data_IF_311121418921
#
_entry.id   IF_311121418921
#
_cell.length_a   1.000
_cell.length_b   1.000
_cell.length_c   1.000
_cell.angle_alpha   90.00
_cell.angle_beta   90.00
_cell.angle_gamma   90.00
#
_symmetry.space_group_name_H-M   'P 1'
#
loop_
_entity.id
_entity.type
_entity.pdbx_description
1 polymer ?
#
# COMPACT_ATOMS: atom_id res chain seq x y z
N UNK A 1 -10.93 6.70 -8.37
CA UNK A 1 -10.34 5.64 -8.02
C UNK A 1 -10.18 5.73 -6.46
N UNK A 2 -10.10 4.60 -5.43
CA UNK A 2 -9.85 4.35 -4.69
C UNK A 2 -8.18 3.63 -4.03
N UNK A 3 -7.69 4.02 -3.40
CA UNK A 3 -6.23 3.53 -2.81
C UNK A 3 -6.40 3.23 -1.48
N UNK A 4 -5.68 1.94 -1.23
CA UNK A 4 -5.72 1.44 0.36
C UNK A 4 -4.46 1.21 0.65
N UNK A 5 -3.40 1.87 1.62
CA UNK A 5 -1.99 1.87 2.33
C UNK A 5 -2.31 1.47 3.46
N UNK A 6 -1.78 0.44 3.57
CA UNK A 6 -1.78 -0.05 5.25
C UNK A 6 -0.62 0.69 5.91
N UNK A 7 -0.37 1.17 7.06
CA UNK A 7 0.72 2.04 7.55
C UNK A 7 1.06 2.23 8.35
N UNK A 8 2.13 1.84 9.18
CA UNK A 8 2.60 2.15 10.81
C UNK A 8 3.52 3.68 10.68
N UNK A 9 2.46 4.58 11.23
CA UNK A 9 3.46 5.72 11.35
C UNK A 9 3.19 6.31 10.17
N UNK A 10 4.26 6.70 9.60
CA UNK A 10 4.57 7.00 7.90
C UNK A 10 5.04 6.43 6.88
N UNK A 11 5.16 5.44 7.75
CA UNK A 11 5.91 4.28 6.87
C UNK A 11 4.67 3.11 6.46
N UNK A 12 5.18 2.37 5.31
CA UNK A 12 4.41 1.11 4.73
C UNK A 12 4.31 0.47 6.02
N UNK A 13 2.95 -0.17 6.30
CA UNK A 13 3.19 -1.25 7.17
C UNK A 13 4.11 -2.68 6.89
N UNK A 14 4.57 -3.16 7.47
CA UNK A 14 5.60 -4.44 6.68
C UNK A 14 4.68 -5.79 6.43
N UNK A 15 3.43 -5.59 7.23
CA UNK A 15 1.92 -6.83 6.77
C UNK A 15 1.01 -6.12 6.68
N UNK A 16 0.41 -6.52 5.76
CA UNK A 16 -1.29 -6.09 5.61
C UNK A 16 -2.11 -6.79 7.08
N UNK A 17 -1.60 -7.62 7.52
CA UNK A 17 -2.77 -7.89 8.54
C UNK A 17 -2.36 -7.48 10.27
N UNK A 18 -1.63 -6.97 9.90
CA UNK A 18 -0.71 -6.30 11.38
C UNK A 18 -0.66 -5.15 11.35
N UNK A 19 -1.45 -4.04 10.10
CA UNK A 19 -1.39 -2.61 10.04
C UNK A 19 -1.98 -1.82 11.29
N UNK A 20 -1.68 -0.78 11.70
CA UNK A 20 -2.64 -0.05 13.15
C UNK A 20 -2.98 0.79 12.49
N UNK A 21 -3.24 1.01 11.16
CA UNK A 21 -3.72 2.08 10.38
C UNK A 21 -4.19 1.68 9.21
N UNK A 22 -4.64 2.36 8.56
CA UNK A 22 -4.74 2.03 6.88
C UNK A 22 -5.24 3.69 6.29
N UNK A 23 -4.52 4.25 5.12
CA UNK A 23 -4.28 4.98 4.84
C UNK A 23 -5.49 5.23 3.32
N UNK A 24 -6.81 5.53 3.60
CA UNK A 24 -7.60 5.93 1.96
C UNK A 24 -7.76 6.82 1.48
N UNK A 25 -7.27 6.73 0.03
CA UNK A 25 -7.08 7.99 -0.95
C UNK A 25 -7.77 7.91 -2.27
N UNK A 26 -8.36 8.67 -1.87
CA UNK A 26 -9.33 8.92 -2.86
C UNK A 26 -8.87 10.21 -4.16
N UNK A 27 -8.51 9.63 -5.62
CA UNK A 27 -8.09 10.34 -6.70
C UNK A 27 -9.10 10.67 -7.64
N UNK A 28 -9.22 11.60 -8.12
CA UNK A 28 -9.70 11.71 -9.75
C UNK A 28 -8.90 12.43 -10.43
N UNK A 29 -9.03 12.36 -11.74
CA UNK A 29 -8.25 13.19 -13.14
C UNK A 29 -7.11 13.30 -12.63
N UNK A 30 -6.36 12.51 -11.79
CA UNK A 30 -4.74 12.65 -11.51
C UNK A 30 -4.53 13.72 -10.34
N UNK A 31 -5.62 13.53 -9.18
CA UNK A 31 -5.33 14.83 -8.34
C UNK A 31 -5.81 13.99 -7.31
N UNK A 32 -5.28 14.28 -5.99
CA UNK A 32 -5.98 14.03 -4.69
C UNK A 32 -7.38 14.69 -4.76
N UNK A 33 -8.29 13.57 -4.33
CA UNK A 33 -9.76 14.90 -3.46
C UNK A 33 -9.83 14.70 -2.60
N UNK A 34 -9.80 13.77 -1.63
CA UNK A 34 -10.14 13.24 -0.28
C UNK A 34 -9.14 11.89 0.36
N UNK A 35 -8.68 12.21 1.16
CA UNK A 35 -7.80 10.87 1.62
C UNK A 35 -8.39 11.11 3.46
N UNK A 36 -8.27 9.96 4.27
CA UNK A 36 -8.43 10.05 5.09
C UNK A 36 -7.29 8.60 6.29
N UNK A 37 -6.90 8.40 7.26
CA UNK A 37 -6.28 7.81 7.83
C UNK A 37 -7.31 6.89 9.16
N UNK A 38 -7.62 5.69 9.26
CA UNK A 38 -8.53 4.85 9.62
C UNK A 38 -7.92 3.92 10.75
N UNK A 39 -7.98 3.66 11.91
CA UNK A 39 -7.46 3.00 12.98
C UNK A 39 -7.90 1.46 12.60
N UNK A 40 -7.47 0.78 12.39
CA UNK A 40 -7.13 -0.94 11.99
C UNK A 40 -6.54 -1.54 12.96
N UNK A 41 -6.08 -1.08 14.25
CA UNK A 41 -5.57 -2.05 14.91
C UNK A 41 -6.52 -2.84 15.42
N UNK A 42 -7.39 -2.64 15.82
CA UNK A 42 -8.38 -3.82 16.31
C UNK A 42 -9.23 -4.85 15.59
N UNK A 43 -8.82 -4.76 14.31
CA UNK A 43 -9.36 -5.05 13.34
C UNK A 43 -9.08 -6.33 13.34
N UNK A 44 -10.12 -7.97 13.15
CA UNK A 44 -9.37 -9.10 12.42
C UNK A 44 -9.17 -9.07 11.25
N UNK A 45 -8.41 -10.02 10.67
CA UNK A 45 -8.77 -10.04 9.20
C UNK A 45 -9.49 -10.22 8.25
N UNK A 46 -10.65 -10.66 8.90
CA UNK A 46 -11.59 -10.48 8.07
C UNK A 46 -12.78 -9.12 7.96
N UNK A 47 -12.44 -8.30 9.35
CA UNK A 47 -12.58 -7.01 9.52
C UNK A 47 -11.67 -6.32 8.85
N UNK A 48 -10.91 -6.46 8.17
CA UNK A 48 -9.75 -5.54 7.21
C UNK A 48 -10.29 -5.60 5.95
N UNK A 49 -10.53 -7.01 5.56
CA UNK A 49 -11.01 -7.20 4.25
C UNK A 49 -12.09 -6.73 3.67
N UNK A 50 -13.51 -6.71 4.91
CA UNK A 50 -14.77 -5.72 4.89
C UNK A 50 -14.12 -4.44 4.60
N UNK A 51 -13.40 -3.96 5.33
CA UNK A 51 -13.03 -2.45 5.47
C UNK A 51 -12.70 -2.19 4.29
N UNK A 52 -11.94 -2.59 3.26
CA UNK A 52 -11.22 -2.41 2.26
C UNK A 52 -12.23 -2.41 1.12
N UNK A 53 -13.60 -3.62 0.88
CA UNK A 53 -14.13 -3.70 0.19
C UNK A 53 -15.47 -2.86 0.62
N UNK A 54 -15.73 -2.36 1.46
CA UNK A 54 -17.24 -1.44 1.47
C UNK A 54 -16.53 0.04 1.29
N UNK A 55 -14.81 0.27 1.23
CA UNK A 55 -14.71 1.60 1.19
C UNK A 55 -14.65 1.74 -0.37
N UNK A 56 -14.62 0.96 -1.09
CA UNK A 56 -14.76 0.98 -2.78
C UNK A 56 -13.38 0.98 -3.15
N UNK A 57 -12.60 0.18 -2.54
CA UNK A 57 -10.96 0.22 -3.36
C UNK A 57 -10.69 -0.43 -4.01
N UNK A 58 -10.32 0.28 -4.63
CA UNK A 58 -10.07 -0.16 -5.88
C UNK A 58 -8.12 -0.76 -6.02
N UNK A 59 -7.18 -0.67 -5.16
CA UNK A 59 -6.00 -0.92 -5.65
C UNK A 59 -5.42 -0.77 -3.92
N UNK A 60 -4.68 -1.97 -3.45
CA UNK A 60 -3.99 -1.85 -2.55
C UNK A 60 -2.71 -1.75 -2.62
N UNK A 61 -1.90 -0.78 -1.44
CA UNK A 61 -0.32 -0.71 -1.87
C UNK A 61 0.11 -1.17 -0.67
N UNK A 62 0.93 -2.71 -0.18
CA UNK A 62 1.20 -2.89 0.89
C UNK A 62 2.60 -3.73 0.76
N UNK A 63 3.09 -3.69 2.18
CA UNK A 63 4.07 -4.27 2.27
C UNK A 63 4.26 -6.20 2.27
N UNK A 64 4.46 -6.76 3.12
CA UNK A 64 3.83 -8.31 2.83
C UNK A 64 2.21 -8.59 3.23
N UNK A 65 1.83 -9.45 2.08
CA UNK A 65 0.52 -9.76 2.18
C UNK A 65 0.49 -11.34 1.24
N UNK A 66 -0.47 -12.45 2.58
CA UNK A 66 -0.40 -13.95 2.07
C UNK A 66 -1.27 -13.95 0.85
N UNK A 67 -1.12 -15.17 0.70
CA UNK A 67 -1.96 -15.88 -0.59
C UNK A 67 -3.11 -15.79 -0.36
N UNK A 68 -3.52 -15.57 0.92
CA UNK A 68 -5.58 -15.88 1.26
C UNK A 68 -5.72 -14.45 0.65
N UNK A 69 -5.07 -13.67 1.79
CA UNK A 69 -5.82 -12.40 1.29
C UNK A 69 -5.30 -11.29 0.50
N UNK A 70 -4.60 -12.24 -0.89
CA UNK A 70 -4.28 -11.62 -2.02
C UNK A 70 -5.64 -12.42 -2.90
N UNK A 71 -6.27 -13.73 -2.63
CA UNK A 71 -7.22 -14.13 -3.22
C UNK A 71 -8.27 -13.43 -2.94
N UNK A 72 -8.54 -13.15 -1.74
CA UNK A 72 -10.07 -12.50 -1.83
C UNK A 72 -10.05 -11.03 -2.00
N UNK A 73 -8.61 -10.30 -1.89
CA UNK A 73 -8.93 -9.09 -3.10
C UNK A 73 -8.94 -9.27 -3.77
N UNK A 74 -8.44 -9.71 -5.06
CA UNK A 74 -8.68 -10.08 -6.50
C UNK A 74 -9.35 -10.40 -6.78
N UNK A 75 -9.96 -11.41 -5.98
CA UNK A 75 -11.67 -12.11 -6.25
C UNK A 75 -12.78 -10.71 -6.83
N UNK A 76 -12.18 -10.15 -5.92
CA UNK A 76 -13.12 -8.64 -5.79
C UNK A 76 -12.87 -7.40 -6.87
N UNK A 77 -12.03 -7.73 -7.73
CA UNK A 77 -11.50 -6.89 -8.79
C UNK A 77 -10.21 -6.05 -8.22
N UNK A 78 -9.41 -5.98 -7.20
CA UNK A 78 -8.72 -5.51 -6.35
C UNK A 78 -8.07 -5.40 -6.39
N UNK A 79 -6.37 -4.53 -7.12
CA UNK A 79 -5.45 -4.93 -7.58
C UNK A 79 -4.55 -4.49 -6.44
N UNK A 80 -3.21 -5.31 -6.34
CA UNK A 80 -2.42 -5.24 -5.53
C UNK A 80 -0.81 -4.83 -6.05
N UNK A 81 -0.49 -4.06 -5.59
CA UNK A 81 1.36 -4.08 -5.50
C UNK A 81 1.58 -4.20 -4.13
N UNK A 82 2.43 -5.20 -4.18
CA UNK A 82 3.07 -5.99 -3.01
C UNK A 82 4.93 -5.49 -2.34
N UNK A 83 4.60 -6.01 -1.71
CA UNK A 83 6.75 -6.29 -0.94
C UNK A 83 6.97 -5.07 -1.39
N UNK A 84 6.15 -3.54 -0.69
CA UNK A 84 6.76 -2.33 -1.06
C UNK A 84 6.88 -1.80 0.67
N UNK A 85 8.52 -1.73 0.51
CA UNK A 85 8.80 -0.31 1.64
C UNK A 85 8.89 0.54 2.15
N UNK A 86 9.14 1.52 3.11
CA UNK A 86 9.46 2.80 3.57
C UNK A 86 8.32 3.91 3.65
N UNK A 87 9.12 4.93 3.36
CA UNK A 87 7.73 6.14 3.17
C UNK A 87 6.63 5.99 2.77
N UNK A 88 5.80 5.87 3.28
CA UNK A 88 4.18 5.73 2.37
C UNK A 88 4.00 7.11 1.62
N UNK A 89 4.54 7.96 1.71
CA UNK A 89 3.82 9.32 1.08
C UNK A 89 4.97 9.33 -0.61
N UNK A 90 6.28 8.83 -0.04
CA UNK A 90 7.00 8.73 -1.15
C UNK A 90 6.55 7.85 -2.16
N UNK A 91 5.63 6.82 -1.69
CA UNK A 91 5.51 5.68 -2.62
C UNK A 91 4.06 5.79 -3.07
N UNK A 92 3.25 6.53 -2.70
CA UNK A 92 1.92 7.07 -3.56
C UNK A 92 2.17 8.10 -4.36
N UNK A 93 3.29 8.99 -4.16
CA UNK A 93 3.50 9.90 -5.26
C UNK A 93 4.77 9.27 -6.27
N UNK A 94 5.43 8.11 -6.02
CA UNK A 94 5.35 7.13 -7.15
C UNK A 94 4.54 6.69 -8.17
N UNK A 95 3.32 5.99 -7.06
CA UNK A 95 2.16 5.77 -8.22
C UNK A 95 2.04 6.68 -8.61
N UNK A 96 1.53 7.48 -8.16
CA UNK A 96 0.91 8.68 -8.43
C UNK A 96 1.62 9.05 -10.12
N UNK A 97 2.88 8.73 -10.14
CA UNK A 97 3.83 8.92 -11.76
C UNK A 97 3.66 7.79 -12.33
N UNK A 98 3.08 6.58 -11.99
CA UNK A 98 3.58 5.49 -12.44
C UNK A 98 4.38 4.60 -12.71
N UNK A 99 5.19 5.13 -11.22
CA UNK A 99 6.67 4.24 -11.05
C UNK A 99 7.04 3.46 -10.23
N UNK A 100 5.72 3.00 -9.49
CA UNK A 100 5.59 2.06 -8.93
C UNK A 100 5.67 0.48 -9.05
N UNK A 101 6.35 -0.31 -8.59
CA UNK A 101 6.85 -1.87 -8.69
C UNK A 101 6.75 -2.75 -7.48
N UNK A 102 6.19 -3.87 -7.63
CA UNK A 102 6.75 -4.67 -6.12
C UNK A 102 8.14 -4.34 -5.80
N UNK A 103 8.21 -4.77 -4.95
CA UNK A 103 9.63 -4.76 -4.26
C UNK A 103 10.90 -3.53 -4.61
N UNK A 104 10.04 -2.58 -4.79
CA UNK A 104 10.88 -1.27 -4.07
C UNK A 104 10.72 -0.57 -2.48
N UNK A 105 11.74 -0.21 -1.91
CA UNK A 105 12.18 0.57 -0.79
C UNK A 105 12.30 1.85 -1.37
N UNK A 106 11.43 2.83 -0.34
CA UNK A 106 11.72 4.25 -0.90
C UNK A 106 12.10 4.84 0.80
N UNK A 107 12.73 5.49 0.40
CA UNK A 107 13.26 6.86 1.69
C UNK A 107 13.16 8.23 1.46
N UNK A 108 13.04 9.04 2.56
CA UNK A 108 13.46 10.31 2.34
C UNK A 108 14.29 10.79 3.76
N UNK A 109 14.81 11.92 3.40
CA UNK A 109 16.06 11.90 4.33
C UNK A 109 16.30 13.71 3.74
N UNK A 110 15.71 14.61 4.64
CA UNK A 110 15.52 15.57 4.51
C UNK A 110 15.09 16.02 2.96
N UNK A 111 16.00 16.57 2.23
CA UNK A 111 15.39 17.05 0.74
C UNK A 111 15.57 15.66 -0.09
N UNK A 112 16.22 14.65 0.08
CA UNK A 112 16.48 13.59 -0.57
C UNK A 112 15.50 12.72 -0.20
N UNK A 113 15.32 12.27 -1.73
CA UNK A 113 14.17 10.86 -1.71
C UNK A 113 15.21 9.55 -2.31
N UNK A 114 15.34 8.37 -1.67
CA UNK A 114 15.98 7.77 -1.99
C UNK A 114 14.98 6.39 -2.19
N UNK A 115 14.91 5.49 -3.91
CA UNK A 115 14.35 4.61 -3.82
C UNK A 115 15.17 3.63 -4.85
N UNK A 116 14.87 2.38 -3.84
CA UNK A 116 15.83 1.26 -4.59
C UNK A 116 15.00 -0.41 -4.18
N UNK A 117 15.77 -0.94 -5.39
CA UNK A 117 14.95 -2.41 -5.06
C UNK A 117 15.49 -3.33 -3.84
N UNK A 118 14.26 -4.01 -3.27
CA UNK A 118 14.74 -4.77 -2.03
C UNK A 118 15.58 -5.71 -2.18
N UNK A 119 16.47 -6.11 -1.36
CA UNK A 119 17.50 -7.36 -1.62
C UNK A 119 16.71 -8.68 -1.66
N UNK A 120 16.96 -9.52 -2.61
CA UNK A 120 16.28 -10.57 -2.62
C UNK A 120 15.14 -10.54 -3.49
N UNK A 121 14.45 -9.65 -3.75
CA UNK A 121 13.23 -9.42 -4.34
C UNK A 121 13.81 -9.28 -6.09
N UNK A 122 14.75 -8.82 -6.13
CA UNK A 122 14.94 -8.21 -7.48
C UNK A 122 16.23 -9.52 -7.91
N UNK A 123 16.66 -10.14 -7.34
CA UNK A 123 17.68 -11.30 -7.54
C UNK A 123 17.28 -11.91 -8.93
N UNK A 124 16.42 -11.49 -9.67
CA UNK A 124 16.99 -12.17 -10.91
C UNK A 124 16.77 -11.37 -12.15
N UNK A 125 17.22 -10.19 -11.81
CA UNK A 125 17.58 -9.24 -12.65
C UNK A 125 18.20 -9.58 -13.16
N UNK A 126 18.67 -10.26 -12.84
CA UNK A 126 20.27 -10.16 -13.31
C UNK A 126 20.53 -10.30 -14.18
#
# INVERSE_FOLDING_TARGET
>A
MKIAIPIFGNRISPRFDFSPEMWIINVEGGKVVRQEKLPTAHLNLPQRLEQITSNGVDKVICGGIDGFCQNQLGSRGIDIVQDVMGDAGIVFDLFMKGRLQPGLYCEGKGRRRFCAWRKGSIGRRI
#
